data_IF_075889360677
#
_entry.id   IF_075889360677
#
_cell.length_a   1.000
_cell.length_b   1.000
_cell.length_c   1.000
_cell.angle_alpha   90.00
_cell.angle_beta   90.00
_cell.angle_gamma   90.00
#
_symmetry.space_group_name_H-M   'P 1'
#
loop_
_entity.id
_entity.type
_entity.pdbx_description
1 polymer ?
#
# COMPACT_ATOMS: atom_id res chain seq x y z
N UNK A 1 17.72 -2.42 -0.13
CA UNK A 1 17.27 -1.09 -1.19
C UNK A 1 18.40 -0.06 -0.84
N UNK A 2 18.73 0.54 -2.48
CA UNK A 2 19.75 0.72 -2.80
C UNK A 2 19.36 2.00 -3.23
N UNK A 3 20.30 3.17 -2.96
CA UNK A 3 19.65 4.65 -3.94
C UNK A 3 20.94 4.91 -4.72
N UNK A 4 20.34 5.16 -5.94
CA UNK A 4 21.03 4.74 -7.66
C UNK A 4 20.88 6.71 -7.61
N UNK A 5 21.81 7.40 -8.03
CA UNK A 5 21.55 8.64 -8.08
C UNK A 5 22.16 9.29 -9.71
N UNK A 6 21.42 10.28 -10.00
CA UNK A 6 21.19 11.15 -11.04
C UNK A 6 21.33 9.83 -12.47
N UNK A 7 20.38 9.05 -12.61
CA UNK A 7 20.19 7.84 -13.91
C UNK A 7 19.02 9.43 -14.95
N UNK A 8 19.96 8.90 -16.26
CA UNK A 8 18.67 9.45 -17.32
C UNK A 8 17.80 8.84 -17.72
N UNK A 9 16.35 9.32 -17.57
CA UNK A 9 15.27 9.09 -18.25
C UNK A 9 15.52 8.45 -19.87
N UNK A 10 15.61 7.19 -20.81
CA UNK A 10 15.67 7.31 -21.20
C UNK A 10 15.08 7.03 -22.54
N UNK A 11 13.37 6.40 -22.07
CA UNK A 11 12.31 6.10 -22.72
C UNK A 11 11.16 6.03 -21.85
N UNK A 12 9.95 6.25 -22.01
CA UNK A 12 8.19 6.23 -21.50
C UNK A 12 7.29 5.73 -22.75
N UNK A 13 7.14 4.43 -22.04
CA UNK A 13 6.14 3.31 -22.59
C UNK A 13 5.16 3.07 -22.24
N UNK A 14 3.51 3.88 -22.85
CA UNK A 14 2.30 3.20 -22.46
C UNK A 14 1.88 2.41 -22.66
N UNK A 15 1.51 1.36 -21.38
CA UNK A 15 0.53 0.18 -21.37
C UNK A 15 -0.81 0.12 -21.11
N UNK A 16 -1.39 -0.64 -20.93
CA UNK A 16 -2.93 -0.75 -20.94
C UNK A 16 -3.73 0.50 -21.28
N UNK A 17 -4.04 0.69 -22.21
CA UNK A 17 -4.82 1.73 -23.29
C UNK A 17 -4.48 2.84 -22.82
N UNK A 18 -3.01 3.00 -22.09
CA UNK A 18 -2.54 4.75 -21.86
C UNK A 18 -2.56 4.65 -20.14
N UNK A 19 -3.27 3.52 -19.52
CA UNK A 19 -3.49 4.01 -17.83
C UNK A 19 -1.92 3.56 -17.36
N UNK A 20 -0.78 2.81 -18.05
CA UNK A 20 0.10 2.61 -17.29
C UNK A 20 1.06 3.27 -18.53
N UNK A 21 2.35 3.74 -17.43
CA UNK A 21 3.61 4.31 -18.50
C UNK A 21 4.68 3.65 -17.55
N UNK A 22 5.84 3.30 -18.02
CA UNK A 22 7.07 2.43 -17.66
C UNK A 22 7.98 3.38 -18.34
N UNK A 23 8.64 4.02 -17.26
CA UNK A 23 9.45 4.91 -17.05
C UNK A 23 10.83 4.29 -17.54
N UNK A 24 11.72 3.95 -18.21
CA UNK A 24 13.12 3.43 -18.46
C UNK A 24 14.62 4.34 -18.00
N UNK A 25 15.07 4.32 -16.99
CA UNK A 25 16.42 5.35 -16.58
C UNK A 25 17.53 4.34 -16.64
N UNK A 26 18.66 4.93 -17.46
CA UNK A 26 19.83 4.40 -17.68
C UNK A 26 20.40 4.81 -16.49
N UNK A 27 21.62 3.57 -15.77
CA UNK A 27 22.42 3.88 -14.96
C UNK A 27 24.10 3.45 -16.23
N UNK A 28 24.21 4.48 -16.31
CA UNK A 28 25.50 4.43 -17.47
C UNK A 28 26.91 3.83 -16.71
N UNK A 29 27.02 4.10 -15.34
CA UNK A 29 28.19 3.39 -15.19
C UNK A 29 27.98 1.83 -15.14
N UNK A 30 26.79 1.24 -14.93
CA UNK A 30 26.90 0.09 -14.68
C UNK A 30 26.26 -0.64 -15.79
N UNK A 31 26.31 0.11 -17.02
CA UNK A 31 25.34 -0.37 -18.21
C UNK A 31 24.36 -0.97 -18.26
N UNK A 32 23.35 -0.91 -16.96
CA UNK A 32 22.19 -1.29 -16.78
C UNK A 32 21.10 -0.40 -16.80
N UNK A 33 20.11 -0.89 -17.00
CA UNK A 33 18.78 -0.04 -16.66
C UNK A 33 17.53 -0.41 -15.65
N UNK A 34 17.19 0.76 -15.29
CA UNK A 34 15.64 0.31 -14.07
C UNK A 34 14.22 1.35 -14.46
N UNK A 35 13.45 0.76 -14.26
CA UNK A 35 11.98 0.70 -14.82
C UNK A 35 11.38 1.32 -13.43
N UNK A 36 10.88 2.38 -13.57
CA UNK A 36 9.58 3.07 -12.58
C UNK A 36 8.06 2.76 -13.23
N UNK A 37 7.47 2.55 -12.70
CA UNK A 37 6.01 2.28 -13.06
C UNK A 37 4.99 3.32 -12.33
N UNK A 38 3.96 4.05 -13.26
CA UNK A 38 3.03 4.78 -12.77
C UNK A 38 1.74 3.98 -13.19
N UNK A 39 0.94 3.72 -12.38
CA UNK A 39 -0.07 2.71 -13.09
C UNK A 39 -1.70 3.33 -12.33
N UNK A 40 -2.35 4.30 -13.53
CA UNK A 40 -3.76 4.98 -12.62
C UNK A 40 -5.04 3.29 -12.08
N UNK A 41 -4.36 2.44 -12.50
CA UNK A 41 -5.21 1.20 -12.24
C UNK A 41 -4.61 0.53 -10.94
N UNK A 42 -6.01 -0.16 -10.24
CA UNK A 42 -5.31 -1.35 -9.26
C UNK A 42 -5.83 -2.54 -9.50
N UNK A 43 -5.17 -3.71 -9.00
CA UNK A 43 -5.54 -4.60 -9.45
C UNK A 43 -6.34 -5.19 -8.73
N UNK A 44 -7.65 -5.55 -9.09
CA UNK A 44 -9.15 -6.50 -8.41
C UNK A 44 -8.51 -8.08 -7.67
N UNK A 45 -8.70 -8.04 -6.57
CA UNK A 45 -8.62 -9.76 -6.28
C UNK A 45 -9.44 -10.73 -6.71
N UNK A 46 -10.90 -9.57 -6.69
CA UNK A 46 -11.81 -10.41 -7.38
C UNK A 46 -12.21 -10.35 -8.85
N UNK A 47 -12.22 -9.46 -9.36
CA UNK A 47 -11.67 -10.06 -11.16
C UNK A 47 -10.49 -10.59 -11.77
N UNK A 48 -9.65 -10.73 -11.04
CA UNK A 48 -8.13 -11.02 -11.46
C UNK A 48 -7.47 -10.39 -12.27
N UNK A 49 -8.19 -8.92 -12.66
CA UNK A 49 -7.07 -8.45 -13.79
C UNK A 49 -7.43 -6.76 -13.00
N UNK A 50 -6.60 -5.65 -13.89
CA UNK A 50 -6.25 -4.63 -13.39
C UNK A 50 -7.80 -3.64 -14.01
N UNK A 51 -8.26 -2.69 -12.89
CA UNK A 51 -9.67 -2.15 -12.81
C UNK A 51 -8.82 -0.68 -12.80
N UNK A 52 -9.89 0.41 -13.38
CA UNK A 52 -9.72 1.56 -12.93
C UNK A 52 -10.32 2.26 -11.44
N UNK A 53 -9.06 3.16 -11.14
CA UNK A 53 -9.11 3.40 -9.96
C UNK A 53 -9.06 4.71 -9.64
N UNK A 54 -9.82 5.88 -9.34
CA UNK A 54 -9.88 7.29 -9.36
C UNK A 54 -9.11 8.10 -8.72
N UNK A 55 -8.85 7.04 -7.64
CA UNK A 55 -8.04 7.60 -6.26
C UNK A 55 -6.30 8.18 -6.64
N UNK A 56 -6.37 6.49 -6.99
CA UNK A 56 -4.66 5.98 -7.61
C UNK A 56 -4.45 6.85 -8.63
N UNK A 57 -5.36 7.04 -10.44
CA UNK A 57 -5.38 8.15 -11.12
C UNK A 57 -4.88 9.40 -10.93
N UNK A 58 -5.53 9.68 -9.69
CA UNK A 58 -5.43 11.49 -8.96
C UNK A 58 -3.78 11.26 -8.49
N UNK A 59 -3.94 10.35 -7.69
CA UNK A 59 -2.03 10.26 -6.96
C UNK A 59 -1.32 9.90 -8.03
N UNK A 60 -1.32 9.63 -9.62
CA UNK A 60 -0.72 9.33 -10.37
C UNK A 60 0.00 10.87 -10.90
N UNK A 61 -1.26 11.28 -11.44
CA UNK A 61 -0.97 12.92 -11.64
C UNK A 61 -0.40 13.69 -11.02
N UNK A 62 -0.21 13.41 -9.20
CA UNK A 62 -0.07 14.59 -8.59
C UNK A 62 1.96 14.30 -8.89
N UNK A 63 1.90 12.89 -8.58
CA UNK A 63 3.21 12.22 -8.74
C UNK A 63 3.96 12.53 -10.23
N UNK A 64 2.93 12.79 -11.39
CA UNK A 64 3.56 13.18 -12.62
C UNK A 64 4.33 14.69 -12.56
N UNK A 65 3.09 15.79 -11.73
CA UNK A 65 3.51 16.98 -11.59
C UNK A 65 4.46 16.74 -10.19
N UNK A 66 4.85 16.76 -9.06
CA UNK A 66 5.87 16.76 -8.53
C UNK A 66 6.98 16.23 -8.85
N UNK A 67 7.33 14.88 -9.46
CA UNK A 67 8.57 14.83 -9.94
C UNK A 67 9.10 14.99 -11.37
N UNK A 68 8.11 15.15 -12.09
CA UNK A 68 8.09 15.76 -13.58
C UNK A 68 7.86 17.26 -14.43
N UNK A 69 6.88 17.48 -13.16
CA UNK A 69 6.55 19.02 -13.46
C UNK A 69 5.53 18.77 -15.32
N UNK A 70 4.73 18.00 -15.16
CA UNK A 70 3.88 17.31 -16.47
C UNK A 70 2.64 16.39 -16.13
N UNK A 71 1.63 16.71 -16.84
CA UNK A 71 0.73 15.42 -16.97
C UNK A 71 1.30 14.55 -17.50
N UNK A 72 0.36 13.31 -17.11
CA UNK A 72 0.64 11.82 -17.18
C UNK A 72 1.19 11.39 -18.55
N UNK A 73 0.04 11.82 -19.93
CA UNK A 73 0.61 11.55 -20.97
C UNK A 73 1.71 12.59 -21.38
N UNK A 74 2.13 13.72 -21.33
CA UNK A 74 2.98 14.18 -21.46
C UNK A 74 4.07 13.82 -20.67
N UNK A 75 4.80 12.33 -19.99
CA UNK A 75 5.78 12.00 -19.50
C UNK A 75 6.87 11.32 -20.39
N UNK A 76 6.33 11.33 -21.93
CA UNK A 76 7.33 11.02 -22.76
C UNK A 76 8.20 12.48 -23.56
N UNK A 77 7.68 13.48 -23.09
CA UNK A 77 8.25 14.82 -23.29
C UNK A 77 9.58 14.97 -22.09
N UNK A 78 9.66 13.81 -21.80
CA UNK A 78 10.49 14.36 -19.80
C UNK A 78 11.81 13.09 -20.29
N UNK A 79 12.25 12.89 -21.77
CA UNK A 79 12.97 12.04 -21.65
C UNK A 79 14.36 12.65 -21.59
N UNK A 80 15.40 12.57 -21.15
CA UNK A 80 17.07 13.32 -21.05
C UNK A 80 16.44 13.45 -19.65
N UNK A 81 15.65 13.58 -18.89
CA UNK A 81 15.61 14.37 -17.11
C UNK A 81 16.18 12.90 -16.30
N UNK A 82 17.45 13.92 -15.88
CA UNK A 82 17.60 12.86 -14.51
C UNK A 82 17.30 12.71 -12.84
N UNK A 83 17.06 11.55 -12.37
CA UNK A 83 16.48 11.55 -11.22
C UNK A 83 17.28 10.59 -10.23
N UNK A 84 16.98 10.50 -9.12
CA UNK A 84 17.46 9.50 -7.92
C UNK A 84 16.31 8.33 -7.97
N UNK A 85 16.53 7.25 -8.37
CA UNK A 85 16.49 6.05 -8.16
C UNK A 85 16.33 5.14 -6.89
N UNK A 86 15.44 4.82 -6.31
CA UNK A 86 15.44 3.87 -5.56
C UNK A 86 15.21 2.30 -5.71
N UNK A 87 15.83 1.35 -5.54
CA UNK A 87 15.99 0.55 -6.28
C UNK A 87 15.90 -1.04 -5.15
N UNK A 88 15.25 -1.54 -5.19
CA UNK A 88 14.36 -2.85 -4.19
C UNK A 88 14.57 -3.71 -4.74
N UNK A 89 15.39 -4.03 -5.17
CA UNK A 89 15.78 -5.24 -5.86
C UNK A 89 14.23 -6.33 -7.15
N UNK A 90 13.24 -5.80 -6.37
CA UNK A 90 12.13 -6.46 -7.44
C UNK A 90 11.24 -5.18 -8.11
N UNK A 91 11.55 -4.25 -7.46
CA UNK A 91 11.01 -3.12 -8.62
C UNK A 91 11.62 -1.64 -8.12
N UNK A 92 11.29 -0.99 -9.14
CA UNK A 92 12.00 0.58 -8.66
C UNK A 92 11.28 1.70 -8.33
N UNK A 93 11.40 2.65 -7.54
CA UNK A 93 10.52 4.26 -7.32
C UNK A 93 11.28 5.05 -7.35
N UNK A 94 10.78 6.27 -7.96
CA UNK A 94 11.30 7.89 -7.55
C UNK A 94 10.94 7.98 -6.07
N UNK A 95 10.66 7.44 -5.00
CA UNK A 95 10.78 8.20 -3.71
C UNK A 95 10.81 6.91 -2.79
N UNK A 96 11.35 6.44 -1.87
CA UNK A 96 11.71 5.62 -0.71
C UNK A 96 10.37 5.31 -0.50
N UNK A 97 9.93 4.00 -0.57
CA UNK A 97 8.69 3.28 -0.15
C UNK A 97 9.06 2.52 1.39
N UNK A 98 8.29 2.84 2.03
CA UNK A 98 7.57 1.92 3.10
C UNK A 98 7.46 0.50 2.80
N UNK A 99 8.10 -0.53 3.00
CA UNK A 99 7.91 -1.92 2.75
C UNK A 99 7.19 -2.12 4.27
N UNK A 100 5.99 -2.95 4.28
CA UNK A 100 5.54 -3.46 5.10
C UNK A 100 6.31 -4.48 5.81
N UNK A 101 6.97 -4.07 6.52
CA UNK A 101 7.65 -4.73 8.20
C UNK A 101 6.56 -6.31 8.15
N UNK A 102 7.60 -7.05 8.80
CA UNK A 102 6.69 -8.12 9.71
C UNK A 102 7.31 -8.52 10.80
N UNK A 103 6.74 -8.50 12.11
CA UNK A 103 7.38 -9.13 13.29
C UNK A 103 8.02 -10.62 13.03
N UNK A 104 8.46 -11.19 13.66
CA UNK A 104 9.31 -12.23 13.94
C UNK A 104 9.03 -12.95 15.13
N UNK A 105 9.18 -14.27 15.23
CA UNK A 105 8.67 -14.97 16.26
C UNK A 105 9.21 -14.78 17.89
N UNK A 106 10.31 -13.72 18.08
CA UNK A 106 11.01 -13.19 19.32
C UNK A 106 10.11 -12.07 19.56
N UNK A 107 9.07 -11.85 18.93
CA UNK A 107 8.29 -10.43 19.06
C UNK A 107 6.90 -10.70 19.13
N UNK A 108 6.63 -12.14 19.27
CA UNK A 108 5.48 -13.12 19.84
C UNK A 108 5.01 -12.85 21.10
N UNK A 109 3.48 -12.51 21.61
CA UNK A 109 3.17 -11.44 22.24
C UNK A 109 3.45 -10.31 22.73
N UNK A 110 4.31 -9.53 22.10
CA UNK A 110 4.85 -7.93 22.55
C UNK A 110 2.92 -7.27 21.91
N UNK A 111 2.96 -6.57 23.23
CA UNK A 111 1.98 -5.75 23.11
C UNK A 111 2.46 -3.89 23.37
N UNK A 112 2.63 -3.58 22.73
CA UNK A 112 2.55 -2.02 22.40
C UNK A 112 1.59 -0.99 21.97
N UNK A 113 2.31 0.64 21.84
CA UNK A 113 1.36 1.39 21.38
C UNK A 113 2.04 2.04 19.54
N UNK A 114 1.29 1.76 19.09
CA UNK A 114 1.65 2.28 17.44
C UNK A 114 0.66 3.47 16.78
N UNK A 115 1.24 4.40 15.59
CA UNK A 115 0.55 5.23 15.31
C UNK A 115 -0.14 5.19 13.60
N UNK A 116 -1.53 5.14 13.70
CA UNK A 116 -2.28 5.11 12.26
C UNK A 116 -1.27 5.53 11.31
N UNK A 117 -0.91 5.31 10.25
CA UNK A 117 -0.05 5.82 8.96
C UNK A 117 -1.55 6.10 8.00
N UNK A 118 -2.24 4.71 7.10
CA UNK A 118 -2.71 4.23 5.98
C UNK A 118 -4.02 3.32 7.09
N UNK A 119 -5.12 3.90 6.03
CA UNK A 119 -5.92 2.69 6.29
C UNK A 119 -6.99 2.73 4.51
N UNK A 120 -6.34 1.77 4.10
CA UNK A 120 -7.13 1.37 2.57
C UNK A 120 -8.25 0.30 2.43
N UNK A 121 -9.53 0.52 1.98
CA UNK A 121 -10.26 -0.63 1.41
C UNK A 121 -9.96 -1.23 0.52
N UNK A 122 -10.07 -2.22 0.05
CA UNK A 122 -10.11 -2.78 -0.98
C UNK A 122 -11.21 -3.74 -1.53
N UNK A 123 -11.70 -4.84 -3.04
CA UNK A 123 -12.57 -5.38 -2.92
C UNK A 123 -12.15 -6.62 -2.09
N UNK A 124 -10.72 -7.26 -1.43
CA UNK A 124 -10.55 -8.19 -0.18
C UNK A 124 -10.73 -7.91 1.27
N UNK A 125 -10.56 -6.69 1.36
CA UNK A 125 -10.32 -6.46 2.83
C UNK A 125 -10.31 -5.16 3.51
N UNK A 126 -9.89 -4.56 4.80
CA UNK A 126 -9.43 -3.68 5.04
C UNK A 126 -7.90 -3.59 5.78
N UNK A 127 -7.49 -3.51 4.87
CA UNK A 127 -5.50 -3.03 5.16
C UNK A 127 -5.52 -1.72 6.29
N UNK A 128 -4.78 -1.54 7.49
CA UNK A 128 -4.27 -0.60 8.31
C UNK A 128 -2.80 -1.08 8.38
N UNK A 129 -2.35 -0.09 8.43
CA UNK A 129 -0.92 0.39 8.08
C UNK A 129 -0.76 1.23 9.72
N UNK A 130 0.26 0.59 10.79
CA UNK A 130 0.29 1.31 11.59
C UNK A 130 1.83 1.72 11.41
N UNK A 131 2.73 2.53 12.28
CA UNK A 131 4.02 2.65 12.49
C UNK A 131 4.47 2.89 14.08
N UNK A 132 5.34 1.25 14.11
CA UNK A 132 5.88 1.52 15.26
C UNK A 132 7.68 0.97 15.50
N UNK A 133 7.89 2.05 15.79
CA UNK A 133 9.60 2.43 15.79
C UNK A 133 10.15 2.44 14.48
N UNK A 134 9.39 3.48 14.10
CA UNK A 134 9.81 4.21 12.56
C UNK A 134 9.66 2.90 11.67
N UNK A 135 9.07 1.79 11.93
CA UNK A 135 8.50 0.33 10.48
C UNK A 135 7.34 0.75 10.31
N UNK A 136 6.43 0.17 9.23
CA UNK A 136 5.12 0.09 8.81
C UNK A 136 4.86 -1.41 9.16
N UNK A 137 3.56 -1.67 10.10
CA UNK A 137 3.17 -3.09 9.92
C UNK A 137 1.77 -3.28 9.58
N UNK A 138 1.50 -4.51 8.87
CA UNK A 138 0.03 -4.50 8.36
C UNK A 138 -0.99 -5.27 9.20
N UNK A 139 -2.13 -4.62 9.69
CA UNK A 139 -3.40 -5.43 9.98
C UNK A 139 -4.42 -5.72 8.77
N UNK A 140 -4.34 -7.09 8.54
CA UNK A 140 -6.05 -7.24 7.20
C UNK A 140 -7.11 -7.62 8.63
N UNK A 141 -8.32 -7.10 7.93
CA UNK A 141 -9.64 -7.85 8.09
C UNK A 141 -10.05 -8.25 6.65
N UNK A 142 -9.67 -8.97 6.08
CA UNK A 142 -10.11 -9.42 4.59
C UNK A 142 -11.49 -10.61 5.22
N UNK A 143 -12.19 -9.93 3.91
CA UNK A 143 -13.87 -10.48 3.87
C UNK A 143 -13.78 -11.48 2.55
N UNK A 144 -13.17 -11.19 1.76
CA UNK A 144 -13.14 -12.15 0.62
C UNK A 144 -12.36 -12.97 0.68
N UNK A 145 -13.00 -14.36 0.18
CA UNK A 145 -12.37 -16.02 0.40
C UNK A 145 -11.54 -16.45 -0.87
N UNK A 146 -10.28 -17.10 -1.17
CA UNK A 146 -9.66 -17.41 -2.06
C UNK A 146 -10.19 -18.55 -2.64
N UNK A 147 -10.73 -18.87 -3.89
CA UNK A 147 -10.86 -20.25 -4.18
C UNK A 147 -9.93 -20.88 -5.43
N UNK A 148 -9.68 -21.86 -4.88
CA UNK A 148 -8.32 -22.08 -5.88
C UNK A 148 -8.85 -22.80 -7.07
N UNK A 149 -9.35 -22.99 -7.87
CA UNK A 149 -10.27 -23.65 -8.82
C UNK A 149 -9.89 -22.49 -9.68
N UNK A 150 -10.75 -21.07 -9.23
CA UNK A 150 -10.94 -20.21 -9.88
C UNK A 150 -9.55 -19.04 -9.92
N UNK A 151 -8.54 -18.87 -9.21
CA UNK A 151 -7.24 -18.70 -9.04
C UNK A 151 -8.05 -17.14 -8.54
N UNK A 152 -8.86 -17.44 -7.83
CA UNK A 152 -8.92 -15.52 -7.58
C UNK A 152 -9.62 -15.41 -6.13
N UNK A 153 -10.07 -14.49 -5.46
CA UNK A 153 -10.95 -14.18 -4.38
C UNK A 153 -12.12 -13.57 -4.92
N UNK A 154 -12.70 -14.12 -4.01
CA UNK A 154 -14.70 -14.13 -4.04
C UNK A 154 -15.07 -13.29 -2.69
N UNK A 155 -15.53 -12.45 -2.78
CA UNK A 155 -16.32 -11.05 -1.44
C UNK A 155 -17.25 -12.68 -0.98
N UNK A 156 -17.51 -12.71 0.34
CA UNK A 156 -18.76 -12.88 0.92
C UNK A 156 -19.27 -11.89 1.88
N UNK A 157 -20.69 -11.61 1.84
CA UNK A 157 -20.62 -10.73 1.67
C UNK A 157 -21.86 -10.34 3.39
N UNK A 158 -21.56 -12.07 3.69
CA UNK A 158 -21.60 -11.52 5.41
C UNK A 158 -20.20 -11.86 5.97
N UNK A 159 -19.30 -11.88 5.93
CA UNK A 159 -18.00 -11.62 6.52
C UNK A 159 -17.81 -10.30 6.20
N UNK A 160 -18.45 -9.66 5.34
CA UNK A 160 -18.17 -8.18 4.82
C UNK A 160 -18.79 -7.54 5.29
N UNK A 161 -20.19 -7.62 6.11
CA UNK A 161 -20.69 -6.59 7.27
C UNK A 161 -20.47 -7.45 8.73
N UNK A 162 -20.17 -8.35 9.09
CA UNK A 162 -18.86 -8.61 10.27
C UNK A 162 -18.09 -7.83 10.23
N UNK A 163 -17.37 -7.28 8.93
CA UNK A 163 -15.64 -6.86 9.25
C UNK A 163 -15.88 -5.31 9.42
N UNK A 164 -17.09 -5.20 8.64
CA UNK A 164 -17.06 -3.47 8.89
C UNK A 164 -18.00 -3.20 10.33
N UNK A 165 -18.50 -3.94 10.68
CA UNK A 165 -19.18 -3.98 12.01
C UNK A 165 -17.84 -4.17 12.76
N UNK A 166 -16.70 -5.17 13.09
CA UNK A 166 -15.64 -5.25 13.96
C UNK A 166 -14.84 -3.45 13.63
N UNK A 167 -14.87 -3.53 12.31
CA UNK A 167 -14.16 -2.10 12.38
C UNK A 167 -14.52 -1.29 13.03
N UNK A 168 -16.22 -0.86 12.51
CA UNK A 168 -16.99 -0.17 13.58
C UNK A 168 -16.52 -0.04 15.07
N UNK A 169 -16.81 -1.14 15.85
CA UNK A 169 -16.64 -1.55 16.83
C UNK A 169 -15.50 -1.60 17.55
N UNK A 170 -14.32 -1.87 16.89
CA UNK A 170 -12.61 -1.48 17.73
C UNK A 170 -12.28 -0.03 17.01
N UNK A 171 -13.06 1.09 16.34
CA UNK A 171 -12.34 2.40 16.31
C UNK A 171 -13.66 3.52 16.63
N UNK A 172 -14.63 2.87 17.03
CA UNK A 172 -15.64 3.63 16.97
C UNK A 172 -16.15 4.74 16.05
N UNK A 173 -15.57 4.38 14.85
CA UNK A 173 -16.21 4.93 13.26
C UNK A 173 -16.56 4.16 12.64
N UNK A 174 -17.60 4.69 11.22
CA UNK A 174 -17.31 3.52 10.08
C UNK A 174 -16.59 3.82 8.99
N UNK A 175 -16.23 2.81 8.50
CA UNK A 175 -15.09 2.57 7.22
C UNK A 175 -15.09 3.99 6.17
N UNK A 176 -16.70 4.25 6.11
CA UNK A 176 -16.19 5.82 5.44
C UNK A 176 -15.37 7.01 5.54
N UNK A 177 -15.48 6.69 6.72
CA UNK A 177 -14.87 7.43 8.04
C UNK A 177 -13.48 7.61 8.74
N UNK A 178 -12.71 6.21 7.54
CA UNK A 178 -11.67 5.90 8.07
C UNK A 178 -10.34 6.89 8.34
N UNK A 179 -10.43 7.81 7.63
CA UNK A 179 -9.72 8.91 7.73
C UNK A 179 -9.48 9.97 9.07
N UNK A 180 -10.22 9.68 9.63
CA UNK A 180 -10.19 10.34 10.89
C UNK A 180 -9.46 9.53 12.04
N UNK A 181 -8.68 8.04 11.80
CA UNK A 181 -8.19 7.57 12.55
C UNK A 181 -6.87 7.68 12.11
N UNK A 182 -6.38 8.57 10.90
CA UNK A 182 -5.07 8.47 10.55
C UNK A 182 -4.44 9.87 11.58
N UNK A 183 -2.96 9.05 11.97
CA UNK A 183 -2.34 9.93 12.98
C UNK A 183 -2.85 9.74 14.82
N UNK A 184 -3.73 8.87 14.70
CA UNK A 184 -4.20 8.27 16.39
C UNK A 184 -3.23 7.14 16.56
N UNK A 185 -3.24 7.02 18.08
CA UNK A 185 -2.18 5.89 18.68
C UNK A 185 -3.28 5.04 19.37
N UNK A 186 -2.81 3.83 18.81
CA UNK A 186 -3.53 2.41 19.17
C UNK A 186 -2.81 1.10 19.53
N UNK A 187 -2.94 0.81 20.50
CA UNK A 187 -2.28 -0.43 21.56
C UNK A 187 -3.06 -1.65 20.16
N UNK A 188 -1.52 -2.40 20.09
CA UNK A 188 -1.13 -3.33 18.99
C UNK A 188 -0.93 -4.86 20.08
N UNK A 189 -1.29 -5.63 19.86
CA UNK A 189 -0.78 -7.35 19.90
C UNK A 189 0.09 -7.73 18.98
N UNK A 190 1.22 -8.51 19.13
CA UNK A 190 1.79 -9.68 17.90
C UNK A 190 1.56 -10.97 18.08
N UNK A 191 0.61 -11.19 16.93
CA UNK A 191 -0.03 -12.90 17.89
C UNK A 191 0.44 -13.77 16.37
N UNK A 192 0.31 -14.98 16.58
CA UNK A 192 0.58 -16.15 15.74
C UNK A 192 -0.62 -16.83 15.25
N UNK A 193 -0.97 -17.12 14.34
CA UNK A 193 -2.01 -18.57 13.99
C UNK A 193 -1.71 -19.15 13.64
N UNK A 194 -2.14 -20.56 13.08
CA UNK A 194 -1.70 -22.01 12.63
C UNK A 194 -0.30 -22.39 12.36
N UNK A 195 0.45 -22.04 13.67
CA UNK A 195 2.24 -22.10 14.25
C UNK A 195 2.61 -21.38 13.37
N UNK A 196 2.47 -20.59 11.90
CA UNK A 196 3.02 -19.86 10.45
C UNK A 196 3.09 -18.32 10.60
N UNK A 197 1.82 -18.28 10.93
CA UNK A 197 1.33 -16.74 10.51
C UNK A 197 1.70 -15.40 11.52
N UNK A 198 2.43 -15.05 11.76
CA UNK A 198 2.44 -13.69 12.41
C UNK A 198 1.63 -13.01 12.48
N UNK A 199 0.79 -11.92 12.90
CA UNK A 199 0.46 -10.75 12.32
C UNK A 199 -0.11 -9.63 13.66
N UNK A 200 -0.29 -8.51 13.35
CA UNK A 200 -0.81 -7.47 14.23
C UNK A 200 -2.59 -7.57 14.40
N UNK A 201 -2.72 -7.59 15.48
CA UNK A 201 -3.90 -7.17 16.37
C UNK A 201 -4.18 -5.94 17.25
N UNK A 202 -4.68 -5.31 16.11
CA UNK A 202 -4.67 -3.87 16.98
C UNK A 202 -6.04 -4.15 17.51
N UNK A 203 -5.77 -3.36 19.05
CA UNK A 203 -6.73 -2.97 20.03
C UNK A 203 -7.95 -2.34 20.00
N UNK A 204 -8.87 -2.09 20.54
CA UNK A 204 -10.20 -1.35 20.54
C UNK A 204 -9.38 -0.41 20.62
N UNK A 205 -10.11 0.82 20.54
CA UNK A 205 -9.72 2.18 21.11
C UNK A 205 -10.79 2.34 22.69
N UNK A 206 -9.75 2.16 23.55
CA UNK A 206 -10.59 2.27 24.88
C UNK A 206 -11.33 3.94 24.89
N UNK A 207 -12.45 3.61 25.10
CA UNK A 207 -14.01 4.99 25.21
C UNK A 207 -13.48 5.18 27.00
N UNK A 208 -12.30 6.08 26.34
CA UNK A 208 -12.64 7.08 28.14
C UNK A 208 -13.62 7.71 28.53
N UNK A 209 -14.51 6.71 29.62
CA UNK A 209 -15.19 6.81 30.46
C UNK A 209 -15.47 7.94 31.27
N UNK A 210 -16.24 8.94 30.47
CA UNK A 210 -16.44 10.67 31.07
C UNK A 210 -16.85 10.06 32.19
N UNK A 211 -16.44 9.84 33.47
CA UNK A 211 -17.32 9.90 34.91
C UNK A 211 -17.79 11.32 35.29
N UNK A 212 -19.15 11.04 34.89
CA UNK A 212 -20.49 11.85 35.34
C UNK A 212 -19.97 12.54 37.28
#
# INVERSE_FOLDING_TARGET
MELLKNLELVQVVYENEGKKAIMTFLHEEAGEIREVNFNKQSWSGTQAKFVDDPEKAEKVEKWCQEYFNCEFDDLHNCVGVRKDIYDYNTYCSLWETSSVDKFTDEELGLIDEAVIKEIKLDDVGIKIHIEYEGKIYENKMVYAKWVDGMKKFFINPQEKVKKLEQFKNKFGVDVENKDELIGRTVMFEVKKAGGRFIWVDIKPLIKKNKKK
#
